data_IF_499394950950
#
_entry.id   IF_499394950950
#
_cell.length_a   1.000
_cell.length_b   1.000
_cell.length_c   1.000
_cell.angle_alpha   90.00
_cell.angle_beta   90.00
_cell.angle_gamma   90.00
#
_symmetry.space_group_name_H-M   'P 1'
#
loop_
_entity.id
_entity.type
_entity.pdbx_description
1 polymer ?
#
# COMPACT_ATOMS: atom_id res chain seq x y z
N UNK A 1 42.67 64.50 11.42
CA UNK A 1 41.10 63.89 11.92
C UNK A 1 40.50 63.06 10.91
N UNK A 2 39.69 61.74 10.97
CA UNK A 2 39.50 61.01 10.89
C UNK A 2 37.91 61.44 10.40
N UNK A 3 37.54 61.56 9.41
CA UNK A 3 36.12 61.43 9.28
C UNK A 3 35.10 60.00 9.33
N UNK A 4 34.91 59.28 9.93
CA UNK A 4 34.08 57.81 10.30
C UNK A 4 33.51 57.93 8.70
N UNK A 5 33.14 56.75 8.42
CA UNK A 5 31.74 56.01 7.49
C UNK A 5 30.65 56.43 7.76
N UNK A 6 29.64 56.87 7.12
CA UNK A 6 28.53 56.77 7.43
C UNK A 6 27.96 55.23 8.23
N UNK A 7 26.14 55.17 8.67
CA UNK A 7 25.73 53.92 9.36
C UNK A 7 25.09 53.96 8.11
N UNK A 8 25.34 52.47 7.42
CA UNK A 8 24.53 51.56 6.07
C UNK A 8 23.21 51.47 7.24
N UNK A 9 22.15 51.77 6.50
CA UNK A 9 20.96 51.27 6.76
C UNK A 9 20.76 50.30 6.03
N UNK A 10 20.91 49.06 6.92
CA UNK A 10 20.08 47.49 6.07
C UNK A 10 18.63 47.62 5.83
N UNK A 11 18.32 47.26 4.52
CA UNK A 11 17.16 46.68 4.91
C UNK A 11 16.55 46.00 5.59
N UNK A 12 15.66 45.76 6.40
CA UNK A 12 14.79 44.86 7.03
C UNK A 12 14.23 43.90 6.57
N UNK A 13 15.16 42.78 6.06
CA UNK A 13 14.48 41.65 5.06
C UNK A 13 12.87 41.46 5.72
N UNK A 14 11.83 41.77 5.17
CA UNK A 14 10.73 41.14 5.55
C UNK A 14 10.59 39.56 4.82
N UNK A 15 10.87 39.17 6.36
CA UNK A 15 10.34 37.64 6.70
C UNK A 15 9.14 36.85 5.65
N UNK A 16 8.47 36.80 4.39
CA UNK A 16 7.71 36.46 3.95
C UNK A 16 7.93 34.62 4.23
N UNK A 17 7.32 34.17 5.60
CA UNK A 17 7.73 32.63 5.69
C UNK A 17 5.84 32.39 5.03
N UNK A 18 5.96 31.61 3.83
CA UNK A 18 5.08 30.82 2.97
C UNK A 18 4.97 29.82 4.00
N UNK A 19 3.73 29.18 3.84
CA UNK A 19 3.76 27.96 4.89
C UNK A 19 3.92 27.33 3.59
N UNK A 20 5.83 26.41 3.50
CA UNK A 20 6.00 25.43 2.76
C UNK A 20 4.62 24.20 2.04
N UNK A 21 4.52 24.57 1.28
CA UNK A 21 3.47 23.40 0.66
C UNK A 21 3.88 21.78 0.29
N UNK A 22 3.44 20.85 1.33
CA UNK A 22 4.56 19.61 1.51
C UNK A 22 3.63 18.96 0.14
N UNK A 23 4.22 19.17 -0.68
CA UNK A 23 4.30 18.80 -2.44
C UNK A 23 4.88 17.08 -1.60
N UNK A 24 4.01 16.08 -1.66
CA UNK A 24 4.30 14.72 -2.03
C UNK A 24 4.26 14.27 -3.85
N UNK A 25 5.63 13.59 -3.63
CA UNK A 25 5.82 12.98 -5.10
C UNK A 25 5.11 11.86 -4.94
N UNK A 26 4.45 11.58 -5.80
CA UNK A 26 3.56 10.07 -6.08
C UNK A 26 5.18 9.23 -6.72
N UNK A 27 5.06 8.30 -5.75
CA UNK A 27 5.91 7.00 -6.27
C UNK A 27 5.73 6.69 -7.09
N UNK A 28 4.36 6.34 -6.94
CA UNK A 28 3.39 5.23 -7.97
C UNK A 28 2.22 5.62 -8.96
N UNK A 29 2.33 4.96 -9.94
CA UNK A 29 0.36 4.87 -10.75
C UNK A 29 -0.93 5.02 -9.25
N UNK A 30 -1.13 6.24 -9.03
CA UNK A 30 -2.22 6.77 -8.07
C UNK A 30 -3.34 7.08 -9.27
N UNK A 31 -4.62 6.63 -8.87
CA UNK A 31 -5.87 7.07 -9.17
C UNK A 31 -6.70 5.44 -9.75
N UNK A 32 -7.74 6.20 -10.73
CA UNK A 32 -8.57 5.10 -11.57
C UNK A 32 -7.75 3.62 -11.82
N UNK A 33 -6.54 4.64 -12.74
CA UNK A 33 -5.49 3.18 -13.06
C UNK A 33 -5.20 2.25 -11.91
N UNK A 34 -5.07 2.42 -10.54
CA UNK A 34 -4.58 1.60 -9.81
C UNK A 34 -5.80 0.53 -9.13
N UNK A 35 -7.13 0.83 -9.25
CA UNK A 35 -8.85 0.91 -8.63
C UNK A 35 -8.88 -0.82 -8.70
N UNK A 36 -8.62 -1.73 -10.37
CA UNK A 36 -8.06 -2.83 -10.52
C UNK A 36 -7.19 -3.80 -9.40
N UNK A 37 -6.28 -3.39 -8.93
CA UNK A 37 -5.16 -3.62 -8.23
C UNK A 37 -5.81 -3.54 -6.64
N UNK A 38 -6.55 -2.45 -6.37
CA UNK A 38 -7.23 -2.24 -5.10
C UNK A 38 -8.47 -3.30 -4.53
N UNK A 39 -9.04 -3.69 -6.11
CA UNK A 39 -10.48 -4.59 -5.84
C UNK A 39 -9.70 -6.15 -6.07
N UNK A 40 -8.35 -6.65 -6.60
CA UNK A 40 -8.12 -7.78 -6.55
C UNK A 40 -7.16 -7.73 -5.07
N UNK A 41 -6.66 -7.04 -4.21
CA UNK A 41 -6.07 -6.69 -2.34
C UNK A 41 -7.00 -6.83 -1.91
N UNK A 42 -8.30 -6.05 -1.87
CA UNK A 42 -9.09 -6.47 -0.97
C UNK A 42 -10.05 -7.53 -0.98
N UNK A 43 -10.13 -8.09 -2.19
CA UNK A 43 -10.65 -9.65 -2.66
C UNK A 43 -9.77 -10.67 -1.87
N UNK A 44 -8.60 -10.16 -2.00
CA UNK A 44 -7.55 -11.32 -1.20
C UNK A 44 -8.13 -11.37 0.14
N UNK A 45 -7.42 -9.99 0.38
CA UNK A 45 -7.86 -9.32 1.98
C UNK A 45 -8.99 -10.02 2.57
N UNK A 46 -10.29 -10.15 1.92
CA UNK A 46 -11.44 -10.38 2.37
C UNK A 46 -11.49 -12.18 2.46
N UNK A 47 -10.71 -12.18 2.01
CA UNK A 47 -10.69 -13.98 1.53
C UNK A 47 -11.85 -14.63 0.74
N UNK A 48 -11.19 -15.96 0.43
CA UNK A 48 -12.68 -16.54 -0.21
C UNK A 48 -12.98 -18.14 0.56
N UNK A 49 -13.83 -18.26 0.72
CA UNK A 49 -14.56 -19.71 1.25
C UNK A 49 -14.65 -20.57 -0.10
N UNK A 50 -13.76 -21.51 -0.06
CA UNK A 50 -13.81 -22.60 -0.92
C UNK A 50 -14.70 -24.24 -1.02
N UNK A 51 -15.88 -24.20 -1.01
CA UNK A 51 -16.60 -25.66 -0.64
C UNK A 51 -16.27 -26.69 -1.35
N UNK A 52 -15.44 -28.31 -0.69
CA UNK A 52 -15.66 -28.99 -2.12
C UNK A 52 -16.67 -30.42 -1.11
N UNK A 53 -17.54 -31.04 -1.99
CA UNK A 53 -17.94 -32.23 -1.50
C UNK A 53 -17.53 -33.52 -2.07
N UNK A 54 -17.05 -34.40 -1.76
CA UNK A 54 -16.55 -35.73 -2.32
C UNK A 54 -17.17 -37.15 -2.68
N UNK A 55 -18.02 -37.21 -3.04
CA UNK A 55 -18.97 -38.50 -3.25
C UNK A 55 -18.63 -39.62 -3.98
N UNK A 56 -18.48 -40.84 -3.34
CA UNK A 56 -18.55 -41.85 -4.11
C UNK A 56 -17.83 -43.18 -3.42
N UNK A 57 -18.14 -44.71 -4.01
CA UNK A 57 -17.87 -45.55 -3.16
C UNK A 57 -16.93 -45.38 -2.09
N UNK A 58 -17.10 -46.33 -0.88
CA UNK A 58 -15.91 -46.62 -0.05
C UNK A 58 -14.43 -46.94 -0.80
N UNK A 59 -13.80 -46.15 0.02
CA UNK A 59 -12.05 -46.53 -0.81
C UNK A 59 -11.74 -46.36 -2.05
N UNK A 60 -12.35 -45.78 -2.84
CA UNK A 60 -11.90 -44.81 -4.02
C UNK A 60 -11.22 -44.26 -3.85
N UNK A 61 -10.56 -43.55 -2.94
CA UNK A 61 -9.46 -42.53 -2.66
C UNK A 61 -10.09 -40.91 -2.35
N UNK A 62 -11.60 -40.67 -1.95
CA UNK A 62 -11.98 -39.33 -1.65
C UNK A 62 -11.28 -38.73 -0.77
N UNK A 63 -11.04 -39.30 0.42
CA UNK A 63 -10.12 -38.62 1.28
C UNK A 63 -8.39 -38.40 1.06
N UNK A 64 -8.17 -39.48 0.34
CA UNK A 64 -6.44 -39.14 -0.29
C UNK A 64 -6.01 -38.82 -1.58
N UNK A 65 -7.39 -37.77 -1.56
CA UNK A 65 -7.66 -36.59 -2.96
C UNK A 65 -7.26 -35.39 -2.43
N UNK A 66 -7.98 -35.28 -1.35
CA UNK A 66 -8.41 -34.34 -0.25
C UNK A 66 -7.00 -33.71 0.41
N UNK A 67 -6.42 -35.12 1.06
CA UNK A 67 -5.07 -34.98 1.72
C UNK A 67 -4.09 -34.69 0.62
N UNK A 68 -4.23 -35.14 -0.71
CA UNK A 68 -3.22 -34.66 -1.61
C UNK A 68 -3.07 -32.89 -2.04
N UNK A 69 -4.30 -32.92 -2.51
CA UNK A 69 -5.23 -31.99 -3.37
C UNK A 69 -4.39 -30.39 -2.04
N UNK A 70 -4.31 -30.38 -1.00
CA UNK A 70 -4.36 -29.80 0.19
C UNK A 70 -3.07 -29.77 1.08
N UNK A 71 -2.56 -31.22 0.94
CA UNK A 71 -1.06 -31.50 1.45
C UNK A 71 -1.27 -31.90 3.29
N UNK A 72 -2.68 -31.72 3.77
CA UNK A 72 -3.11 -32.26 5.15
C UNK A 72 -3.47 -33.53 5.38
N UNK A 73 -3.67 -34.11 6.70
CA UNK A 73 -3.43 -34.85 6.84
C UNK A 73 -5.71 -35.08 7.16
N UNK A 74 -6.71 -35.36 6.36
CA UNK A 74 -7.92 -34.84 7.57
C UNK A 74 -7.80 -36.21 8.51
N UNK A 75 -7.92 -36.37 9.97
CA UNK A 75 -8.49 -37.01 10.75
C UNK A 75 -9.87 -37.09 11.14
#
# INVERSE_FOLDING_TARGET
MKDGPRPTEQPSQLNSQTPSIRTFELKDECGINNLPNQIMAKAISDGFVFNILCVGETACGKSSLLDSLFNTRLD
#
